data_IF_840076214437
#
_entry.id   IF_840076214437
#
_cell.length_a   1.000
_cell.length_b   1.000
_cell.length_c   1.000
_cell.angle_alpha   90.00
_cell.angle_beta   90.00
_cell.angle_gamma   90.00
#
_symmetry.space_group_name_H-M   'P 1'
#
loop_
_entity.id
_entity.type
_entity.pdbx_description
1 polymer ?
#
# COMPACT_ATOMS: atom_id res chain seq x y z
N UNK A 1 -9.21 -6.96 -35.81
CA UNK A 1 -9.89 -7.40 -34.33
C UNK A 1 -8.57 -8.31 -33.86
N UNK A 2 -7.35 -8.00 -33.44
CA UNK A 2 -6.89 -8.85 -32.93
C UNK A 2 -6.94 -8.71 -31.31
N UNK A 3 -7.65 -9.83 -30.62
CA UNK A 3 -7.62 -9.85 -29.52
C UNK A 3 -6.21 -10.14 -28.40
N UNK A 4 -6.08 -9.38 -28.21
CA UNK A 4 -4.62 -9.08 -27.48
C UNK A 4 -5.11 -10.48 -25.78
N UNK A 5 -5.00 -11.60 -25.32
CA UNK A 5 -5.14 -12.23 -24.43
C UNK A 5 -3.85 -12.05 -23.91
N UNK A 6 -4.48 -10.70 -22.55
CA UNK A 6 -3.30 -10.72 -21.67
C UNK A 6 -2.98 -12.10 -21.05
N UNK A 7 -1.56 -12.45 -21.16
CA UNK A 7 -1.30 -13.63 -20.56
C UNK A 7 -1.31 -13.89 -19.07
N UNK A 8 -1.99 -14.47 -17.71
CA UNK A 8 -2.34 -14.31 -16.42
C UNK A 8 -0.81 -14.72 -16.15
N UNK A 9 0.57 -14.85 -16.73
CA UNK A 9 1.55 -14.67 -16.23
C UNK A 9 2.04 -13.52 -16.13
N UNK A 10 1.94 -12.71 -16.62
CA UNK A 10 2.47 -11.14 -17.00
C UNK A 10 1.72 -9.67 -15.14
N UNK A 11 0.83 -10.66 -15.05
CA UNK A 11 0.00 -9.15 -13.72
C UNK A 11 0.40 -10.23 -12.47
N UNK A 12 1.57 -10.86 -12.22
CA UNK A 12 2.42 -10.85 -10.85
C UNK A 12 3.33 -9.90 -10.23
N UNK A 13 2.79 -9.07 -9.63
CA UNK A 13 3.08 -8.63 -8.79
C UNK A 13 3.98 -9.90 -7.74
N UNK A 14 5.32 -10.08 -7.31
CA UNK A 14 5.53 -10.51 -6.47
C UNK A 14 5.27 -10.11 -5.30
N UNK A 15 5.73 -11.49 -4.28
CA UNK A 15 5.24 -10.64 -2.44
C UNK A 15 6.62 -10.10 -2.40
N UNK A 16 6.23 -9.10 -1.96
CA UNK A 16 7.33 -7.69 -1.44
C UNK A 16 7.05 -7.88 0.02
N UNK A 17 8.05 -7.96 0.69
CA UNK A 17 7.66 -8.14 2.69
C UNK A 17 9.08 -6.82 3.00
N UNK A 18 8.51 -5.77 3.38
CA UNK A 18 9.47 -4.56 4.42
C UNK A 18 9.06 -5.04 5.93
N UNK A 19 10.06 -4.48 6.33
CA UNK A 19 10.14 -4.69 7.70
C UNK A 19 10.86 -3.31 7.88
N UNK A 20 9.89 -2.11 8.91
CA UNK A 20 10.21 -1.00 9.58
C UNK A 20 10.94 -1.09 11.33
N UNK A 21 11.83 -0.81 11.25
CA UNK A 21 12.81 -0.59 12.82
C UNK A 21 12.54 0.17 13.58
N UNK A 22 12.83 0.46 14.35
CA UNK A 22 12.79 2.18 15.41
C UNK A 22 12.73 3.09 14.55
N UNK A 23 11.96 3.96 14.49
CA UNK A 23 12.16 5.27 13.81
C UNK A 23 11.90 5.16 12.27
N UNK A 24 11.97 3.88 11.34
CA UNK A 24 11.54 3.63 10.52
C UNK A 24 10.03 4.02 9.75
N UNK A 25 10.03 4.67 8.71
CA UNK A 25 8.82 5.30 8.31
C UNK A 25 8.68 5.12 6.49
N UNK A 26 7.83 5.40 5.78
CA UNK A 26 7.45 5.97 4.37
C UNK A 26 7.05 7.45 4.39
N UNK A 27 7.43 8.15 3.64
CA UNK A 27 6.79 9.28 3.35
C UNK A 27 5.50 9.47 2.46
N UNK A 28 4.67 10.17 2.48
CA UNK A 28 3.43 10.08 1.93
C UNK A 28 3.87 10.44 0.04
N UNK A 29 3.19 9.25 -0.18
CA UNK A 29 3.16 8.97 -1.99
C UNK A 29 2.41 7.79 -2.33
N UNK A 30 2.12 8.27 -3.72
CA UNK A 30 1.23 6.94 -4.10
C UNK A 30 2.12 5.91 -4.95
N UNK A 31 0.98 4.62 -5.08
CA UNK A 31 1.66 3.42 -5.52
C UNK A 31 1.95 3.38 -6.55
N UNK A 32 1.25 3.85 -7.47
CA UNK A 32 0.91 3.88 -9.16
C UNK A 32 1.30 5.31 -9.39
N UNK A 33 1.83 5.27 -10.39
CA UNK A 33 2.74 6.21 -11.74
C UNK A 33 1.14 6.37 -12.58
N UNK A 34 1.26 7.95 -12.79
CA UNK A 34 0.32 8.42 -13.66
C UNK A 34 0.67 7.67 -15.13
N UNK A 35 -0.11 7.54 -16.17
CA UNK A 35 -0.62 6.88 -17.26
C UNK A 35 0.52 5.29 -17.47
N UNK A 36 0.80 5.11 -16.31
CA UNK A 36 1.52 3.59 -16.81
C UNK A 36 0.19 2.38 -16.33
N UNK A 37 -0.77 2.22 -15.53
CA UNK A 37 -1.32 1.74 -15.43
C UNK A 37 -1.19 -0.12 -14.56
N UNK A 38 0.08 0.05 -14.42
CA UNK A 38 0.99 -1.03 -13.85
C UNK A 38 0.25 -1.88 -12.46
N UNK A 39 0.08 -0.88 -11.51
CA UNK A 39 -0.51 -1.02 -10.04
C UNK A 39 -2.08 -0.74 -9.74
N UNK A 40 -2.98 -1.47 -10.70
CA UNK A 40 -4.22 -1.08 -9.94
C UNK A 40 -4.82 -1.21 -8.54
N UNK A 41 -4.07 -1.85 -7.93
CA UNK A 41 -4.58 -2.37 -6.79
C UNK A 41 -3.59 -2.94 -5.67
N UNK A 42 -3.76 -2.20 -4.50
CA UNK A 42 -2.46 -2.59 -3.66
C UNK A 42 -3.58 -3.37 -2.46
N UNK A 43 -3.04 -4.20 -2.02
CA UNK A 43 -2.98 -5.15 -0.68
C UNK A 43 -1.80 -5.15 0.37
N UNK A 44 -2.28 -4.51 1.44
CA UNK A 44 -0.95 -4.45 2.28
C UNK A 44 -1.72 -5.55 2.87
N UNK A 45 -0.55 -6.23 3.79
CA UNK A 45 -0.57 -7.00 4.81
C UNK A 45 0.09 -7.22 6.33
N UNK A 46 -0.93 -6.44 7.46
CA UNK A 46 0.23 -6.13 8.33
C UNK A 46 0.76 -8.09 8.78
N UNK A 47 1.88 -7.83 8.76
CA UNK A 47 2.55 -9.47 9.28
C UNK A 47 3.14 -9.45 10.88
N UNK A 48 3.02 -8.37 11.34
CA UNK A 48 3.17 -8.54 13.07
C UNK A 48 2.22 -6.89 13.55
N UNK A 49 1.97 -7.40 14.76
CA UNK A 49 1.42 -5.93 15.80
C UNK A 49 2.81 -5.20 16.09
N UNK A 50 2.11 -3.62 16.13
CA UNK A 50 3.58 -2.75 16.80
C UNK A 50 2.86 -2.14 17.78
N UNK A 51 3.88 -2.13 18.93
CA UNK A 51 3.41 -1.63 19.93
C UNK A 51 2.96 -0.18 20.11
N UNK A 52 3.76 0.46 19.62
CA UNK A 52 3.48 2.33 19.39
C UNK A 52 4.27 2.49 18.19
N UNK A 53 3.23 4.00 17.17
CA UNK A 53 3.58 3.79 15.99
C UNK A 53 3.69 3.36 14.57
N UNK A 54 4.10 3.73 13.51
CA UNK A 54 3.92 2.80 12.15
C UNK A 54 2.62 2.49 11.62
N UNK A 55 1.60 3.49 12.22
CA UNK A 55 0.38 3.62 11.27
C UNK A 55 0.15 4.19 9.95
N UNK A 56 -0.42 2.73 9.12
CA UNK A 56 -0.78 3.56 7.95
C UNK A 56 -1.68 4.70 7.66
N UNK A 57 -0.83 5.34 7.21
CA UNK A 57 -2.24 6.88 7.46
C UNK A 57 -2.58 7.51 5.77
N UNK A 58 -3.62 7.75 5.61
CA UNK A 58 -4.62 8.83 4.21
C UNK A 58 -5.15 9.69 4.50
N UNK A 59 -4.14 10.84 4.15
CA UNK A 59 -3.83 12.02 4.66
C UNK A 59 -5.20 12.48 4.36
N UNK A 60 -5.25 12.21 3.04
CA UNK A 60 -6.63 13.19 2.22
C UNK A 60 -7.85 12.46 2.77
N UNK A 61 -7.94 11.07 3.16
CA UNK A 61 -9.01 10.36 3.59
C UNK A 61 -9.69 11.06 4.92
N UNK A 62 -8.14 11.19 5.70
CA UNK A 62 -8.46 11.67 7.30
C UNK A 62 -8.58 10.30 7.64
N UNK A 63 -7.84 9.17 7.72
CA UNK A 63 -8.02 7.59 8.03
C UNK A 63 -6.46 7.60 8.34
N UNK A 64 -6.00 7.14 9.52
CA UNK A 64 -5.17 5.92 10.30
C UNK A 64 -5.47 4.84 11.05
N UNK A 65 -4.66 3.59 10.36
CA UNK A 65 -4.87 2.38 10.87
C UNK A 65 -3.64 2.52 11.25
N UNK A 66 -4.01 1.62 12.52
CA UNK A 66 -2.74 0.68 13.33
C UNK A 66 -2.96 -0.67 12.93
N UNK A 67 -1.27 -1.07 12.59
CA UNK A 67 -0.93 -2.40 12.48
C UNK A 67 -1.84 -3.28 13.68
N UNK A 68 -2.39 -4.23 12.76
CA UNK A 68 -2.43 -5.30 13.54
C UNK A 68 -2.75 -6.56 12.68
N UNK A 69 -1.24 -7.86 13.82
CA UNK A 69 -1.39 -8.34 12.88
C UNK A 69 -2.40 -9.30 12.34
N UNK A 70 -1.97 -9.84 11.00
CA UNK A 70 -3.14 -10.48 10.26
C UNK A 70 -4.52 -9.73 9.25
N UNK A 71 -4.46 -8.10 9.94
CA UNK A 71 -5.42 -7.46 9.31
C UNK A 71 -4.41 -6.92 7.95
N UNK A 72 -5.43 -6.44 6.96
CA UNK A 72 -5.25 -6.50 5.82
C UNK A 72 -5.69 -4.66 5.14
N UNK A 73 -5.42 -4.23 4.33
CA UNK A 73 -6.00 -2.93 3.45
C UNK A 73 -6.09 -3.44 2.15
N UNK A 74 -6.87 -2.89 1.55
CA UNK A 74 -7.25 -3.13 0.02
C UNK A 74 -7.38 -1.75 -0.34
N UNK A 75 -6.97 -1.24 -1.29
CA UNK A 75 -7.62 0.24 -2.10
C UNK A 75 -6.86 0.09 -3.36
N UNK A 76 -8.02 0.96 -4.45
CA UNK A 76 -7.61 1.10 -5.89
C UNK A 76 -6.53 2.21 -6.46
N UNK A 77 -5.59 2.53 -6.87
CA UNK A 77 -4.87 3.55 -6.78
C UNK A 77 -5.35 4.36 -8.14
N UNK A 78 -6.44 3.90 -8.91
CA UNK A 78 -7.21 4.86 -9.57
C UNK A 78 -8.46 5.48 -9.83
N UNK A 79 -9.28 6.00 -9.82
CA UNK A 79 -10.54 6.38 -9.82
C UNK A 79 -11.40 5.85 -11.05
N UNK A 80 -12.69 5.79 -11.45
CA UNK A 80 -13.37 5.05 -12.56
C UNK A 80 -13.26 5.64 -13.38
N UNK A 81 -12.46 7.30 -13.76
CA UNK A 81 -12.15 7.93 -14.96
C UNK A 81 -11.13 7.67 -15.24
N UNK A 82 -10.14 6.34 -14.53
CA UNK A 82 -8.69 6.27 -14.78
C UNK A 82 -7.54 6.75 -14.56
N UNK A 83 -7.88 8.10 -13.70
CA UNK A 83 -6.83 9.23 -13.17
C UNK A 83 -6.51 8.26 -11.83
N UNK A 84 -5.16 8.57 -11.54
CA UNK A 84 -5.02 8.19 -9.90
C UNK A 84 -5.56 9.19 -8.78
N UNK A 85 -6.01 8.27 -8.61
CA UNK A 85 -7.02 8.16 -7.03
C UNK A 85 -6.13 8.75 -6.25
N UNK A 86 -6.35 10.41 -6.04
CA UNK A 86 -5.78 11.22 -5.17
C UNK A 86 -5.99 10.74 -3.69
N UNK A 87 -7.17 10.13 -3.33
CA UNK A 87 -7.52 9.83 -1.80
C UNK A 87 -6.70 8.81 -1.30
N UNK A 88 -6.09 7.96 -2.67
CA UNK A 88 -5.42 7.17 -2.21
C UNK A 88 -3.51 7.01 -1.56
N UNK A 89 -3.23 8.75 -1.81
CA UNK A 89 -2.22 9.11 -1.11
C UNK A 89 -1.40 8.67 0.41
N UNK A 90 -0.81 7.79 0.75
CA UNK A 90 -0.34 7.54 1.50
C UNK A 90 0.33 7.79 2.08
N UNK A 91 1.04 7.17 3.72
CA UNK A 91 2.46 6.94 4.46
C UNK A 91 2.11 5.74 5.41
N UNK A 92 3.73 5.32 5.85
CA UNK A 92 3.65 4.70 7.01
C UNK A 92 4.22 6.03 7.41
N UNK A 93 3.67 5.76 9.29
CA UNK A 93 4.24 6.44 10.45
C UNK A 93 5.34 5.94 10.87
N UNK A 94 6.09 6.94 11.61
CA UNK A 94 7.28 6.13 12.28
C UNK A 94 7.18 5.16 13.31
N UNK A 95 7.74 3.97 13.45
CA UNK A 95 7.53 2.83 14.49
C UNK A 95 8.41 3.71 15.52
N UNK A 96 7.56 3.66 16.42
CA UNK A 96 8.12 4.33 17.77
C UNK A 96 8.71 3.41 19.16
N UNK A 97 7.66 1.99 18.97
CA UNK A 97 8.12 0.73 19.74
C UNK A 97 7.70 -0.53 19.02
N UNK A 98 8.93 -1.20 19.15
CA UNK A 98 8.50 -2.73 18.75
C UNK A 98 9.32 -2.74 17.16
N UNK A 99 8.42 -3.23 16.27
CA UNK A 99 9.03 -3.68 14.76
C UNK A 99 7.41 -3.59 13.86
N UNK A 100 7.47 -3.18 12.46
CA UNK A 100 6.56 -3.36 11.74
C UNK A 100 6.92 -4.69 10.27
N UNK A 101 6.42 -5.26 10.25
CA UNK A 101 6.77 -5.99 9.06
C UNK A 101 5.24 -5.97 8.37
N UNK A 102 5.08 -5.57 6.93
CA UNK A 102 3.90 -5.62 6.04
C UNK A 102 4.14 -6.10 4.85
N UNK A 103 3.69 -6.39 3.93
CA UNK A 103 3.05 -6.60 2.53
C UNK A 103 3.14 -5.51 2.04
#
# INVERSE_FOLDING_TARGET
MTSNSANINELQTFLQVVNYGLAGHYYVHMDAKQDTFERILTFLIYLSDVEMGGNTIFPNVGISVSPQKNMALLWYNYNPAHELDILTEHAGCPVLKGQKWSK
#
